data_IF_737502535156
#
_entry.id   IF_737502535156
#
_cell.length_a   1.000
_cell.length_b   1.000
_cell.length_c   1.000
_cell.angle_alpha   90.00
_cell.angle_beta   90.00
_cell.angle_gamma   90.00
#
_symmetry.space_group_name_H-M   'P 1'
#
loop_
_entity.id
_entity.type
_entity.pdbx_description
1 polymer ?
#
# COMPACT_ATOMS: atom_id res chain seq x y z
N UNK A 1 -26.77 8.53 1.55
CA UNK A 1 -27.12 8.63 2.62
C UNK A 1 -25.76 8.92 3.66
N UNK A 2 -25.35 9.80 3.83
CA UNK A 2 -23.84 9.89 4.51
C UNK A 2 -24.53 10.05 6.12
N UNK A 3 -23.97 10.01 7.20
CA UNK A 3 -24.67 9.80 8.01
C UNK A 3 -23.69 9.71 9.58
N UNK A 4 -23.38 11.31 9.83
CA UNK A 4 -22.96 12.36 10.91
C UNK A 4 -23.38 12.73 12.19
N UNK A 5 -23.37 12.37 13.27
CA UNK A 5 -23.75 12.15 14.85
C UNK A 5 -23.08 12.95 15.63
N UNK A 6 -23.21 13.92 15.72
CA UNK A 6 -22.34 14.63 16.89
C UNK A 6 -23.32 14.32 18.25
N UNK A 7 -21.85 14.18 19.21
CA UNK A 7 -22.26 13.19 20.42
C UNK A 7 -21.88 14.89 21.45
N UNK A 8 -21.94 16.20 21.13
CA UNK A 8 -21.87 17.41 21.55
C UNK A 8 -20.02 17.58 21.49
N UNK A 9 -19.08 16.74 20.63
CA UNK A 9 -18.01 17.12 20.93
C UNK A 9 -16.87 16.45 19.26
N UNK A 10 -18.05 15.60 18.88
CA UNK A 10 -17.43 14.53 17.65
C UNK A 10 -18.54 14.85 16.44
N UNK A 11 -18.63 14.99 15.08
CA UNK A 11 -19.75 14.45 14.20
C UNK A 11 -19.64 13.03 13.65
N UNK A 12 -20.64 11.95 14.00
CA UNK A 12 -20.61 10.61 13.96
C UNK A 12 -22.37 9.65 13.52
N UNK A 13 -22.82 9.54 12.51
CA UNK A 13 -24.63 9.59 12.45
C UNK A 13 -25.55 10.12 11.96
N UNK A 14 -25.82 11.79 11.78
CA UNK A 14 -26.76 12.60 11.94
C UNK A 14 -26.29 12.89 9.81
N UNK A 15 -27.79 13.11 9.07
CA UNK A 15 -27.91 13.70 8.28
C UNK A 15 -27.71 15.05 8.46
N UNK A 16 -27.33 15.31 6.63
CA UNK A 16 -27.10 17.02 6.88
C UNK A 16 -28.21 18.03 6.99
N UNK A 17 -29.21 17.26 6.37
CA UNK A 17 -30.55 17.59 6.97
C UNK A 17 -30.94 17.72 8.56
N UNK A 18 -30.55 16.79 9.22
CA UNK A 18 -30.52 16.88 10.86
C UNK A 18 -29.45 17.71 11.24
N UNK A 19 -28.24 18.26 10.13
CA UNK A 19 -27.45 18.71 11.17
C UNK A 19 -27.97 20.63 10.86
N UNK A 20 -28.57 20.80 9.79
CA UNK A 20 -29.21 22.18 9.64
C UNK A 20 -30.16 21.96 10.43
N UNK A 21 -30.63 21.58 10.78
CA UNK A 21 -32.55 21.55 11.54
C UNK A 21 -31.87 21.34 13.14
N UNK A 22 -30.75 21.33 13.46
CA UNK A 22 -30.41 21.98 14.65
C UNK A 22 -29.41 23.07 15.11
N UNK A 23 -28.95 23.48 13.66
CA UNK A 23 -28.91 24.58 13.53
C UNK A 23 -26.95 24.89 13.43
N UNK A 24 -26.36 23.84 12.91
CA UNK A 24 -24.89 23.91 13.19
C UNK A 24 -24.48 24.36 11.94
N UNK A 25 -23.50 25.72 12.27
CA UNK A 25 -23.27 26.08 11.46
C UNK A 25 -22.58 25.42 9.97
N UNK A 26 -23.03 26.05 8.73
CA UNK A 26 -22.44 25.99 7.19
C UNK A 26 -21.34 25.45 7.15
N UNK A 27 -20.21 26.14 7.80
CA UNK A 27 -18.97 26.00 7.83
C UNK A 27 -18.38 24.85 8.82
N UNK A 28 -19.45 24.33 9.71
CA UNK A 28 -18.93 22.90 10.60
C UNK A 28 -19.46 21.87 9.51
N UNK A 29 -20.44 21.87 8.77
CA UNK A 29 -21.24 21.10 8.15
C UNK A 29 -20.05 20.41 6.60
N UNK A 30 -19.88 22.06 6.05
CA UNK A 30 -18.77 21.63 5.21
C UNK A 30 -17.33 20.75 5.26
N UNK A 31 -16.45 21.59 6.78
CA UNK A 31 -15.61 21.10 7.13
C UNK A 31 -15.59 19.14 7.46
N UNK A 32 -16.71 18.84 7.99
CA UNK A 32 -17.25 17.52 8.59
C UNK A 32 -17.46 16.51 6.75
N UNK A 33 -17.96 17.21 5.53
CA UNK A 33 -18.13 16.32 4.58
C UNK A 33 -16.90 16.48 3.56
N UNK A 34 -15.91 17.36 4.19
CA UNK A 34 -14.60 17.41 3.48
C UNK A 34 -14.05 16.31 4.18
N UNK A 35 -14.03 15.98 5.39
CA UNK A 35 -13.36 14.88 6.28
C UNK A 35 -13.21 13.26 5.84
N UNK A 36 -14.87 13.59 6.17
CA UNK A 36 -15.55 12.47 5.46
C UNK A 36 -14.94 12.11 4.18
N UNK A 37 -14.93 12.72 2.86
CA UNK A 37 -14.64 12.64 1.93
C UNK A 37 -12.95 12.05 1.63
N UNK A 38 -12.30 13.00 2.20
CA UNK A 38 -10.89 12.66 2.63
C UNK A 38 -10.78 10.99 3.21
N UNK A 39 -11.40 11.03 4.16
CA UNK A 39 -11.06 8.86 4.61
C UNK A 39 -12.00 7.66 3.77
N UNK A 40 -12.66 8.66 3.17
CA UNK A 40 -13.65 7.45 1.99
C UNK A 40 -12.57 7.37 0.74
N UNK A 41 -11.65 8.48 0.17
CA UNK A 41 -10.69 8.55 -1.19
C UNK A 41 -9.50 8.39 -0.55
N UNK A 42 -8.91 8.17 0.57
CA UNK A 42 -7.53 6.87 1.04
C UNK A 42 -7.94 5.75 1.48
N UNK A 43 -8.80 5.38 1.68
CA UNK A 43 -9.58 4.14 1.88
C UNK A 43 -9.80 3.49 -0.01
N UNK A 44 -10.07 4.24 -0.75
CA UNK A 44 -10.24 3.98 -2.18
C UNK A 44 -9.10 3.68 -3.14
N UNK A 45 -8.39 4.78 -2.51
CA UNK A 45 -6.38 5.05 -2.65
C UNK A 45 -5.50 3.64 -2.25
N UNK A 46 -5.69 3.46 -1.23
CA UNK A 46 -5.64 2.13 0.17
C UNK A 46 -5.73 0.78 -0.29
N UNK A 47 -7.10 0.54 -1.59
CA UNK A 47 -7.11 -0.26 -2.06
C UNK A 47 -7.05 -0.92 -3.36
N UNK A 48 -7.17 0.07 -3.75
CA UNK A 48 -6.15 -0.21 -5.44
C UNK A 48 -4.22 -0.30 -5.78
N UNK A 49 -3.68 0.70 -4.22
CA UNK A 49 -2.30 0.12 -4.06
C UNK A 49 -2.66 -1.35 -3.71
N UNK A 50 -3.13 -1.88 -2.73
CA UNK A 50 -3.08 -3.04 -2.34
C UNK A 50 -3.51 -4.51 -3.13
N UNK A 51 -4.12 -3.37 -4.14
CA UNK A 51 -4.45 -4.79 -5.57
C UNK A 51 -3.32 -4.39 -6.59
N UNK A 52 -2.86 -3.50 -6.63
CA UNK A 52 -1.37 -3.24 -7.73
C UNK A 52 -0.52 -3.83 -6.98
N UNK A 53 -0.20 -3.76 -5.77
CA UNK A 53 0.89 -4.69 -4.94
C UNK A 53 1.06 -5.92 -4.97
N UNK A 54 -0.18 -6.67 -4.88
CA UNK A 54 -0.52 -8.50 -5.14
C UNK A 54 -0.19 -8.47 -6.61
N UNK A 55 -1.34 -7.57 -7.37
CA UNK A 55 -0.13 -8.02 -8.85
C UNK A 55 1.17 -7.93 -9.16
N UNK A 56 1.85 -6.85 -8.21
CA UNK A 56 3.74 -7.38 -8.68
C UNK A 56 4.03 -8.24 -8.31
N UNK A 57 3.27 -9.10 -7.35
CA UNK A 57 3.78 -10.36 -6.72
C UNK A 57 3.05 -11.64 -7.73
N UNK A 58 2.51 -11.33 -8.69
CA UNK A 58 1.46 -12.59 -9.20
C UNK A 58 2.67 -13.28 -9.84
N UNK A 59 2.69 -14.50 -9.35
CA UNK A 59 3.17 -15.50 -10.04
C UNK A 59 4.37 -16.23 -8.72
N UNK A 60 4.07 -15.68 -7.34
CA UNK A 60 4.89 -16.15 -6.30
C UNK A 60 4.36 -16.59 -5.24
N UNK A 61 4.62 -17.91 -5.03
CA UNK A 61 3.49 -18.59 -4.17
C UNK A 61 3.24 -17.97 -2.79
N UNK A 62 2.35 -18.15 -1.92
CA UNK A 62 2.53 -16.84 -0.61
C UNK A 62 3.18 -17.58 0.64
N UNK A 63 3.79 -18.72 0.71
CA UNK A 63 4.84 -19.70 1.31
C UNK A 63 6.53 -18.76 1.00
N UNK A 64 6.20 -18.70 -0.57
CA UNK A 64 7.27 -18.11 -0.92
C UNK A 64 7.46 -16.80 -0.79
N UNK A 65 6.44 -16.23 -1.16
CA UNK A 65 6.53 -14.38 0.14
C UNK A 65 6.86 -14.27 1.07
N UNK A 66 6.75 -15.28 2.08
CA UNK A 66 7.23 -15.20 3.69
C UNK A 66 8.37 -15.05 4.21
N UNK A 67 9.20 -16.28 2.69
CA UNK A 67 10.36 -16.77 2.89
C UNK A 67 11.44 -15.37 1.95
N UNK A 68 10.83 -14.82 1.23
CA UNK A 68 11.60 -13.62 0.11
C UNK A 68 12.42 -12.97 0.97
N UNK A 69 12.39 -12.54 2.16
CA UNK A 69 13.46 -11.97 2.72
C UNK A 69 14.76 -12.48 3.11
N UNK A 70 14.28 -13.78 3.33
CA UNK A 70 15.43 -14.95 3.69
C UNK A 70 16.30 -15.04 2.37
N UNK A 71 15.25 -15.61 1.68
CA UNK A 71 16.43 -15.53 0.10
C UNK A 71 16.49 -14.08 -0.16
N UNK A 72 16.31 -12.76 -0.39
CA UNK A 72 17.42 -11.88 -0.53
C UNK A 72 18.60 -11.75 0.46
N UNK A 73 18.22 -12.07 1.67
CA UNK A 73 19.40 -11.55 2.49
C UNK A 73 20.53 -12.78 1.99
N UNK A 74 20.45 -14.21 1.97
CA UNK A 74 20.93 -14.95 1.75
C UNK A 74 21.77 -14.92 0.23
N UNK A 75 20.93 -14.13 -0.51
CA UNK A 75 21.49 -13.70 -2.12
C UNK A 75 22.82 -12.65 -1.53
N UNK A 76 22.06 -11.55 -1.28
CA UNK A 76 23.01 -10.30 -1.07
C UNK A 76 24.36 -10.82 -0.17
N UNK A 77 24.51 -11.94 0.75
CA UNK A 77 25.40 -12.03 1.49
C UNK A 77 26.50 -13.00 0.97
N UNK A 78 25.85 -14.09 0.09
CA UNK A 78 26.62 -14.91 -1.24
C UNK A 78 27.50 -14.12 -2.06
N UNK A 79 26.42 -13.12 -2.63
CA UNK A 79 27.09 -11.94 -3.93
C UNK A 79 27.86 -10.94 -3.25
N UNK A 80 28.36 -10.91 -1.33
CA UNK A 80 29.49 -10.01 -1.24
C UNK A 80 30.63 -11.13 -0.83
N UNK A 81 30.08 -12.68 -0.66
CA UNK A 81 31.49 -13.59 0.20
C UNK A 81 30.96 -14.41 0.04
N UNK A 82 30.99 -15.55 -1.64
CA UNK A 82 30.18 -16.91 -1.95
C UNK A 82 30.52 -17.77 -0.75
N UNK A 83 31.65 -17.63 0.49
CA UNK A 83 31.40 -18.53 1.58
C UNK A 83 30.77 -18.34 2.17
N UNK A 84 29.96 -17.28 2.30
CA UNK A 84 28.36 -17.12 3.11
C UNK A 84 27.92 -18.15 3.23
N UNK A 85 27.12 -18.54 4.17
CA UNK A 85 25.72 -19.78 4.61
C UNK A 85 24.57 -18.76 4.10
N UNK A 86 24.30 -20.32 3.10
CA UNK A 86 23.08 -19.74 2.38
C UNK A 86 22.09 -20.93 2.27
N UNK A 87 21.70 -21.62 3.89
CA UNK A 87 21.33 -23.25 4.11
C UNK A 87 20.13 -23.12 3.29
N UNK A 88 19.24 -22.45 2.57
CA UNK A 88 17.49 -21.75 2.38
C UNK A 88 18.06 -22.19 0.63
N UNK A 89 18.49 -21.42 0.13
CA UNK A 89 19.21 -21.03 -1.12
C UNK A 89 19.95 -22.31 -1.81
N UNK A 90 20.78 -22.87 -0.99
CA UNK A 90 21.83 -24.18 -0.85
C UNK A 90 20.80 -25.34 -1.12
N UNK A 91 19.73 -25.17 -0.06
CA UNK A 91 18.42 -26.48 -0.37
C UNK A 91 17.78 -26.37 -1.61
N UNK A 92 16.88 -24.85 -2.15
CA UNK A 92 16.65 -25.02 -2.93
C UNK A 92 17.46 -25.18 -4.30
N UNK A 93 18.60 -24.90 -4.38
CA UNK A 93 19.54 -25.09 -5.30
C UNK A 93 19.43 -26.57 -5.87
N UNK A 94 20.29 -27.51 -4.45
CA UNK A 94 20.10 -28.75 -4.92
C UNK A 94 18.49 -29.27 -5.05
N UNK A 95 17.39 -28.81 -4.60
CA UNK A 95 16.45 -29.64 -4.92
C UNK A 95 15.65 -29.30 -6.20
N UNK A 96 16.42 -28.36 -7.01
CA UNK A 96 16.20 -27.82 -8.21
C UNK A 96 17.44 -28.47 -9.41
N UNK A 97 18.08 -29.24 -8.97
CA UNK A 97 19.26 -29.93 -9.58
C UNK A 97 19.96 -28.14 -10.28
N UNK A 98 20.50 -27.36 -9.70
CA UNK A 98 21.14 -25.93 -10.36
C UNK A 98 22.17 -25.32 -9.72
N UNK A 99 22.86 -24.78 -10.22
CA UNK A 99 23.96 -24.09 -9.61
C UNK A 99 23.56 -23.05 -8.58
N UNK A 100 24.06 -22.98 -7.34
CA UNK A 100 23.57 -21.86 -6.11
C UNK A 100 23.73 -20.65 -7.02
N UNK A 101 24.80 -20.33 -7.84
CA UNK A 101 24.52 -18.90 -7.96
C UNK A 101 24.04 -18.79 -9.24
N UNK A 102 23.37 -19.36 -9.83
CA UNK A 102 22.25 -19.18 -11.02
C UNK A 102 21.19 -18.96 -9.79
N UNK A 103 20.83 -19.96 -8.80
CA UNK A 103 19.90 -19.59 -8.50
C UNK A 103 19.85 -18.16 -7.51
N UNK A 104 21.08 -17.63 -7.28
CA UNK A 104 21.43 -15.89 -6.52
C UNK A 104 20.74 -15.30 -7.61
N UNK A 105 21.49 -15.63 -8.73
CA UNK A 105 21.24 -14.09 -9.67
C UNK A 105 19.88 -14.32 -10.28
N UNK A 106 19.10 -15.50 -10.12
CA UNK A 106 17.40 -15.57 -10.10
C UNK A 106 17.02 -14.83 -9.28
N UNK A 107 16.91 -14.65 -7.95
CA UNK A 107 16.34 -14.20 -6.92
C UNK A 107 16.89 -12.94 -7.26
N UNK A 108 17.81 -12.62 -7.29
CA UNK A 108 18.70 -10.99 -7.13
C UNK A 108 17.73 -10.24 -8.34
N UNK A 109 17.28 -11.02 -9.27
CA UNK A 109 16.72 -10.56 -10.61
C UNK A 109 15.10 -10.14 -10.17
N UNK A 110 14.43 -11.32 -9.44
CA UNK A 110 13.59 -11.42 -9.35
C UNK A 110 13.20 -9.90 -8.46
N UNK A 111 14.07 -9.74 -6.97
CA UNK A 111 14.60 -8.63 -6.00
C UNK A 111 14.14 -7.43 -6.85
N UNK A 112 14.96 -7.34 -7.97
CA UNK A 112 14.84 -6.24 -8.57
C UNK A 112 13.69 -5.49 -9.30
N UNK A 113 13.47 -6.45 -10.09
CA UNK A 113 12.10 -6.49 -10.71
C UNK A 113 10.75 -6.08 -9.99
N UNK A 114 10.88 -6.63 -8.51
CA UNK A 114 9.46 -6.47 -7.61
C UNK A 114 10.05 -4.93 -7.16
N UNK A 115 11.30 -4.67 -6.66
CA UNK A 115 11.44 -3.34 -5.74
C UNK A 115 11.21 -2.09 -6.46
N UNK A 116 11.68 -2.48 -8.07
CA UNK A 116 11.02 -1.27 -8.85
C UNK A 116 9.50 -1.43 -8.82
N UNK A 117 8.70 -2.18 -9.20
CA UNK A 117 7.82 -1.74 -9.28
C UNK A 117 6.85 -1.56 -8.14
N UNK A 118 7.40 -2.08 -6.81
CA UNK A 118 7.12 -1.78 -5.38
C UNK A 118 7.03 -0.71 -5.54
N UNK A 119 8.54 0.15 -5.67
CA UNK A 119 8.82 1.79 -5.27
C UNK A 119 8.04 2.55 -6.20
N UNK A 120 7.75 2.29 -7.62
CA UNK A 120 6.83 2.96 -7.84
C UNK A 120 5.13 3.41 -7.66
N UNK A 121 4.83 2.11 -7.32
CA UNK A 121 3.17 2.31 -6.22
C UNK A 121 2.99 2.53 -5.24
N UNK A 122 4.77 2.42 -4.17
CA UNK A 122 4.46 3.41 -2.78
C UNK A 122 4.81 5.04 -2.76
N UNK A 123 5.56 5.43 -4.34
CA UNK A 123 5.85 6.79 -4.63
C UNK A 123 4.33 7.23 -5.30
N UNK A 124 3.91 6.60 -6.16
CA UNK A 124 2.27 7.02 -6.36
C UNK A 124 1.23 7.14 -5.15
N UNK A 125 1.06 6.07 -4.27
CA UNK A 125 0.65 6.26 -2.90
C UNK A 125 0.80 7.92 -2.14
N UNK A 126 1.98 7.37 -1.90
CA UNK A 126 2.45 8.78 -1.43
C UNK A 126 2.14 10.48 -1.38
N UNK A 127 2.49 9.96 -3.38
CA UNK A 127 1.94 11.51 -3.83
C UNK A 127 0.56 11.99 -3.72
N UNK A 128 -0.51 10.62 -4.06
CA UNK A 128 -1.71 10.99 -3.93
C UNK A 128 -2.15 11.26 -2.23
N UNK A 129 -1.53 10.72 -1.45
CA UNK A 129 -1.70 11.13 -0.05
C UNK A 129 -1.96 12.54 0.30
N UNK A 130 -0.25 12.98 -0.07
CA UNK A 130 -0.11 14.39 -0.30
C UNK A 130 -1.05 15.64 -0.57
N UNK A 131 -1.49 14.92 -2.01
CA UNK A 131 -2.50 15.41 -2.35
C UNK A 131 -3.98 15.96 -1.72
N UNK A 132 -4.05 14.64 -1.46
CA UNK A 132 -5.43 14.72 -0.79
C UNK A 132 -5.83 15.42 0.33
N UNK A 133 -4.28 15.50 1.38
CA UNK A 133 -3.98 16.13 2.28
C UNK A 133 -4.06 18.08 2.07
N UNK A 134 -3.93 18.07 1.02
CA UNK A 134 -3.71 19.47 0.43
C UNK A 134 -5.17 20.19 -0.35
N UNK A 135 -5.84 18.94 -0.16
CA UNK A 135 -7.20 19.54 -1.21
C UNK A 135 -8.30 19.62 -0.39
N UNK A 136 -8.38 21.56 -0.54
CA UNK A 136 -9.43 21.79 0.15
C UNK A 136 -11.00 21.67 -0.28
N UNK A 137 -11.35 21.12 -1.37
CA UNK A 137 -12.51 20.98 -2.14
C UNK A 137 -12.58 19.53 -2.24
N UNK A 138 -14.11 19.43 -2.12
CA UNK A 138 -14.93 17.49 -2.61
C UNK A 138 -14.18 17.47 -4.05
N UNK A 139 -14.13 18.73 -5.00
CA UNK A 139 -14.11 17.76 -6.31
C UNK A 139 -12.43 17.76 -6.68
N UNK A 140 -11.61 18.60 -5.90
CA UNK A 140 -10.19 18.33 -5.63
C UNK A 140 -9.97 16.94 -5.50
N UNK A 141 -10.77 16.53 -3.93
CA UNK A 141 -10.73 15.03 -3.49
C UNK A 141 -11.02 14.01 -4.17
N UNK A 142 -12.16 14.07 -5.10
CA UNK A 142 -13.21 13.37 -5.82
C UNK A 142 -12.10 13.12 -7.57
N UNK A 143 -11.35 14.08 -7.82
CA UNK A 143 -10.08 13.99 -9.01
C UNK A 143 -8.97 13.45 -8.50
N UNK A 144 -9.11 12.95 -7.42
CA UNK A 144 -7.25 12.00 -7.14
C UNK A 144 -7.60 10.97 -7.30
N UNK A 145 -7.48 10.04 -8.55
CA UNK A 145 -7.67 8.66 -8.94
C UNK A 145 -6.52 8.05 -8.90
N UNK A 146 -6.05 6.84 -8.16
CA UNK A 146 -5.43 5.66 -8.63
C UNK A 146 -4.80 5.91 -9.43
#
# INVERSE_FOLDING_TARGET
MLTLTYDGKNLVNWTREALVAAGVPETVVKAAELDAARVARLAGINAEFSKAMAAAKAGTPDDEANLLATQMREAAEYAANPASPTPMLSAIAASRGIDLAKLVAEVQTKVAVYSGAAGELIGKRQRLEADLQAAETLEAIESLTW
#
